data_IF_608593081718
#
_entry.id   IF_608593081718
#
_cell.length_a   1.000
_cell.length_b   1.000
_cell.length_c   1.000
_cell.angle_alpha   90.00
_cell.angle_beta   90.00
_cell.angle_gamma   90.00
#
_symmetry.space_group_name_H-M   'P 1'
#
loop_
_entity.id
_entity.type
_entity.pdbx_description
1 polymer ?
#
# COMPACT_ATOMS: atom_id res chain seq x y z
N UNK A 1 11.11 6.63 17.81
CA UNK A 1 11.22 6.99 16.07
C UNK A 1 9.72 6.84 16.38
N UNK A 2 9.36 7.87 14.90
CA UNK A 2 7.40 7.61 14.41
C UNK A 2 6.88 6.62 14.25
N UNK A 3 7.84 5.51 13.55
CA UNK A 3 7.36 4.05 13.22
C UNK A 3 7.77 3.39 14.50
N UNK A 4 7.74 3.34 15.91
CA UNK A 4 8.16 2.51 16.73
C UNK A 4 6.88 3.31 17.95
N UNK A 5 5.96 4.21 17.60
CA UNK A 5 5.30 5.05 18.06
C UNK A 5 3.67 4.68 17.43
N UNK A 6 3.94 4.55 15.93
CA UNK A 6 2.95 4.33 15.34
C UNK A 6 2.76 2.35 15.35
N UNK A 7 3.52 1.58 15.60
CA UNK A 7 3.66 0.22 15.94
C UNK A 7 2.96 -0.39 17.36
N UNK A 8 3.76 0.84 18.35
CA UNK A 8 2.80 0.28 19.73
C UNK A 8 1.63 0.54 19.81
N UNK A 9 1.40 2.17 19.17
CA UNK A 9 -0.21 2.40 18.93
C UNK A 9 -0.82 1.65 18.14
N UNK A 10 -0.46 1.19 17.40
CA UNK A 10 -1.26 -0.08 16.47
C UNK A 10 -1.49 -1.37 17.69
N UNK A 11 -0.82 -1.76 18.29
CA UNK A 11 -0.68 -3.46 19.11
C UNK A 11 -1.71 -2.47 20.14
N UNK A 12 -1.32 -1.39 20.43
CA UNK A 12 -2.68 -1.01 21.49
C UNK A 12 -3.97 -1.33 21.20
N UNK A 13 -4.16 -0.64 20.18
CA UNK A 13 -5.40 -0.71 19.27
C UNK A 13 -6.29 -2.04 19.12
N UNK A 14 -5.48 -2.95 18.53
CA UNK A 14 -4.88 -4.26 18.44
C UNK A 14 -5.61 -5.23 19.63
N UNK A 15 -5.03 -5.15 20.79
CA UNK A 15 -5.39 -5.58 22.00
C UNK A 15 -6.98 -5.12 22.45
N UNK A 16 -6.98 -3.61 22.50
CA UNK A 16 -8.29 -3.22 22.52
C UNK A 16 -9.42 -3.66 21.64
N UNK A 17 -9.21 -3.91 20.69
CA UNK A 17 -10.33 -4.56 19.76
C UNK A 17 -10.72 -5.97 20.03
N UNK A 18 -9.53 -6.25 20.08
CA UNK A 18 -9.51 -8.27 20.57
C UNK A 18 -10.21 -8.19 22.10
N UNK A 19 -9.96 -7.60 23.03
CA UNK A 19 -10.65 -7.46 24.25
C UNK A 19 -12.26 -7.07 24.12
N UNK A 20 -12.69 -6.29 23.22
CA UNK A 20 -14.27 -6.13 23.17
C UNK A 20 -14.93 -6.68 22.16
N UNK A 21 -14.36 -8.26 21.53
CA UNK A 21 -14.69 -9.16 20.93
C UNK A 21 -14.72 -8.83 19.32
N UNK A 22 -14.19 -7.70 19.08
CA UNK A 22 -14.26 -7.50 17.65
C UNK A 22 -13.56 -8.08 16.87
N UNK A 23 -12.33 -8.60 16.88
CA UNK A 23 -11.68 -9.60 16.08
C UNK A 23 -12.35 -10.81 16.09
N UNK A 24 -13.04 -11.30 17.37
CA UNK A 24 -13.64 -12.27 17.48
C UNK A 24 -14.88 -12.66 16.80
N UNK A 25 -15.69 -11.92 16.49
CA UNK A 25 -16.58 -11.46 15.28
C UNK A 25 -15.76 -12.15 14.14
N UNK A 26 -14.96 -11.03 13.95
CA UNK A 26 -14.25 -11.34 12.21
C UNK A 26 -14.24 -12.72 11.94
N UNK A 27 -14.01 -13.04 13.29
CA UNK A 27 -13.25 -14.54 13.13
C UNK A 27 -14.31 -16.22 12.79
N UNK A 28 -15.49 -15.35 12.96
CA UNK A 28 -16.53 -15.96 13.16
C UNK A 28 -17.14 -15.82 11.46
N UNK A 29 -16.94 -14.56 11.23
CA UNK A 29 -17.16 -14.32 9.91
C UNK A 29 -16.41 -14.70 8.57
N UNK A 30 -15.21 -14.88 8.84
CA UNK A 30 -13.61 -15.91 7.98
C UNK A 30 -14.31 -17.40 7.90
N UNK A 31 -15.16 -18.01 8.85
CA UNK A 31 -15.56 -19.05 8.27
C UNK A 31 -16.04 -19.40 7.26
N UNK A 32 -16.81 -18.38 6.89
CA UNK A 32 -17.48 -17.91 5.90
C UNK A 32 -17.13 -17.48 4.45
N UNK A 33 -16.14 -17.07 4.73
CA UNK A 33 -15.25 -15.89 3.62
C UNK A 33 -14.36 -17.43 2.70
N UNK A 34 -15.16 -16.43 1.44
CA UNK A 34 -14.11 -17.46 -0.02
C UNK A 34 -13.01 -16.98 -0.39
N UNK A 35 -12.38 -17.34 0.01
CA UNK A 35 -10.74 -17.02 -0.72
C UNK A 35 -10.86 -16.10 -2.38
N UNK A 36 -10.16 -15.27 -2.39
CA UNK A 36 -10.15 -14.75 -4.02
C UNK A 36 -9.47 -15.49 -4.86
N UNK A 37 -9.89 -16.28 -5.86
CA UNK A 37 -9.46 -16.70 -7.05
C UNK A 37 -8.57 -16.43 -7.39
N UNK A 38 -8.04 -14.85 -7.70
CA UNK A 38 -7.13 -14.47 -8.96
C UNK A 38 -6.09 -13.28 -7.91
N UNK A 39 -5.07 -13.20 -7.79
CA UNK A 39 -4.40 -12.37 -7.20
C UNK A 39 -4.47 -10.66 -8.30
N UNK A 40 -5.31 -10.26 -8.18
CA UNK A 40 -5.79 -9.16 -8.87
C UNK A 40 -4.76 -7.83 -9.47
N UNK A 41 -4.11 -7.83 -7.83
CA UNK A 41 -3.32 -6.54 -7.33
C UNK A 41 -1.47 -7.10 -8.39
N UNK A 42 -1.49 -8.34 -7.96
CA UNK A 42 -0.20 -8.66 -8.97
C UNK A 42 -0.32 -8.45 -10.50
N UNK A 43 -1.52 -9.15 -10.76
CA UNK A 43 -1.97 -9.42 -11.97
C UNK A 43 -2.24 -7.66 -12.84
N UNK A 44 -2.61 -6.64 -12.16
CA UNK A 44 -2.76 -5.59 -12.54
C UNK A 44 -0.92 -4.21 -12.79
N UNK A 45 -0.48 -4.73 -11.29
CA UNK A 45 0.89 -4.26 -11.61
C UNK A 45 2.02 -4.95 -12.70
N UNK A 46 1.72 -6.23 -13.03
CA UNK A 46 2.22 -6.49 -13.90
C UNK A 46 2.20 -6.47 -15.27
N UNK A 47 1.22 -5.72 -15.58
CA UNK A 47 0.56 -5.29 -16.93
C UNK A 47 1.94 -4.08 -17.44
N UNK A 48 2.26 -4.46 -18.69
CA UNK A 48 3.45 -3.65 -19.45
C UNK A 48 2.81 -2.69 -19.38
N UNK A 49 4.26 -1.02 -19.14
CA UNK A 49 4.30 0.17 -19.11
C UNK A 49 4.27 0.26 -17.21
N UNK A 50 4.38 1.36 -16.99
CA UNK A 50 4.78 1.57 -15.52
C UNK A 50 3.15 1.88 -14.67
N UNK A 51 3.30 0.90 -13.87
CA UNK A 51 1.63 1.14 -13.29
C UNK A 51 1.90 2.03 -11.67
N UNK A 52 0.64 2.92 -12.10
CA UNK A 52 0.15 3.48 -11.05
C UNK A 52 -1.07 3.15 -9.59
N UNK A 53 -0.16 3.16 -8.46
CA UNK A 53 -0.79 2.78 -7.33
C UNK A 53 -0.91 4.53 -6.78
N UNK A 54 -2.82 4.74 -6.96
CA UNK A 54 -3.39 5.99 -6.54
C UNK A 54 -3.28 6.17 -5.29
N UNK A 55 -3.04 6.66 -4.27
CA UNK A 55 -3.13 6.74 -2.95
C UNK A 55 -4.20 7.92 -2.47
N UNK A 56 -5.32 7.34 -1.78
CA UNK A 56 -5.93 8.05 -1.45
C UNK A 56 -5.70 8.27 0.41
N UNK A 57 -5.12 9.63 0.60
CA UNK A 57 -4.39 10.59 1.37
C UNK A 57 -4.91 11.58 2.05
N UNK A 58 -5.90 11.18 3.44
CA UNK A 58 -6.12 12.57 4.23
C UNK A 58 -5.53 13.35 4.94
N UNK A 59 -4.33 12.50 5.64
CA UNK A 59 -3.57 13.24 6.14
C UNK A 59 -1.84 12.42 6.13
N UNK A 60 -0.94 12.47 6.61
CA UNK A 60 0.58 12.24 7.27
C UNK A 60 0.96 12.87 8.24
N UNK A 61 1.90 12.06 8.84
CA UNK A 61 2.25 12.47 9.91
C UNK A 61 3.49 13.82 9.70
N UNK A 62 4.00 13.89 8.37
CA UNK A 62 5.29 15.03 7.54
C UNK A 62 4.52 16.25 7.58
N UNK A 63 3.24 16.12 7.00
CA UNK A 63 2.44 17.17 6.41
C UNK A 63 1.23 17.42 6.91
N UNK A 64 0.62 16.73 8.05
CA UNK A 64 -0.69 17.11 8.88
C UNK A 64 -1.72 16.27 7.68
N UNK A 65 -2.60 17.81 8.02
CA UNK A 65 -4.02 17.27 6.92
C UNK A 65 -3.65 17.68 5.85
N UNK A 66 -3.78 17.31 4.63
CA UNK A 66 -3.66 17.29 3.41
C UNK A 66 -4.97 17.42 2.48
N UNK A 67 -6.39 17.02 3.01
CA UNK A 67 -7.50 17.23 2.51
C UNK A 67 -8.65 17.41 3.50
N UNK A 68 -8.84 18.43 3.74
CA UNK A 68 -10.16 18.66 4.76
C UNK A 68 -11.33 17.59 4.48
N UNK A 69 -12.23 18.62 3.22
CA UNK A 69 -12.53 17.72 2.42
C UNK A 69 -12.17 16.59 1.85
N UNK A 70 -12.65 15.13 2.19
CA UNK A 70 -12.41 14.28 1.76
C UNK A 70 -13.25 13.15 0.99
N UNK A 71 -13.23 13.16 0.09
CA UNK A 71 -15.02 12.76 -1.07
C UNK A 71 -14.22 11.27 -1.52
N UNK A 72 -13.07 10.64 -0.53
CA UNK A 72 -12.85 9.42 -0.76
C UNK A 72 -13.44 7.94 -2.06
N UNK A 73 -14.53 8.03 -2.01
CA UNK A 73 -15.62 7.38 -2.97
C UNK A 73 -15.28 7.72 -4.51
N UNK A 74 -15.55 9.31 -4.02
CA UNK A 74 -15.61 9.87 -5.74
C UNK A 74 -13.91 9.83 -6.18
N UNK A 75 -13.32 10.37 -5.59
CA UNK A 75 -11.85 10.28 -5.56
C UNK A 75 -11.24 9.03 -6.53
N UNK A 76 -12.02 7.48 -5.60
CA UNK A 76 -11.19 6.63 -5.99
C UNK A 76 -11.63 6.36 -7.54
N UNK A 77 -13.11 6.44 -7.79
CA UNK A 77 -14.04 6.48 -8.91
C UNK A 77 -13.11 7.45 -10.18
N UNK A 78 -12.91 8.51 -9.69
CA UNK A 78 -11.87 9.31 -10.81
C UNK A 78 -10.36 8.58 -11.23
N UNK A 79 -9.86 8.04 -10.06
CA UNK A 79 -8.56 7.47 -10.30
C UNK A 79 -9.12 6.16 -11.46
N UNK A 80 -9.40 5.60 -11.13
CA UNK A 80 -10.25 4.15 -12.05
C UNK A 80 -10.34 4.82 -13.11
N UNK A 81 -11.31 5.61 -13.58
CA UNK A 81 -11.61 5.90 -14.72
C UNK A 81 -10.46 6.96 -15.41
N UNK A 82 -9.27 7.69 -14.43
CA UNK A 82 -8.49 7.94 -15.28
C UNK A 82 -7.21 6.80 -15.43
N UNK A 83 -7.37 6.03 -15.25
CA UNK A 83 -6.52 4.59 -15.56
C UNK A 83 -5.45 4.26 -14.09
N UNK A 84 -5.38 4.64 -12.79
CA UNK A 84 -5.03 3.95 -12.13
C UNK A 84 -4.82 2.64 -12.18
N UNK A 85 -3.78 1.51 -11.75
CA UNK A 85 -3.55 0.02 -11.68
C UNK A 85 -4.43 -0.51 -10.37
N UNK A 86 -3.88 0.38 -9.48
CA UNK A 86 -4.62 -0.01 -8.36
C UNK A 86 -4.91 1.13 -7.13
N UNK A 87 -5.67 1.25 -6.40
CA UNK A 87 -5.74 2.53 -5.41
C UNK A 87 -5.56 1.55 -3.68
N UNK A 88 -4.41 2.86 -3.28
CA UNK A 88 -4.19 2.87 -2.46
C UNK A 88 -5.09 3.01 -0.95
N UNK A 89 -5.57 2.85 0.18
CA UNK A 89 -6.42 3.53 1.07
C UNK A 89 -6.00 2.71 2.13
N UNK A 90 -5.56 4.35 3.01
CA UNK A 90 -5.04 4.67 4.52
C UNK A 90 -6.16 4.18 5.26
N UNK A 91 -5.61 3.05 6.02
CA UNK A 91 -6.63 2.84 6.97
C UNK A 91 -6.13 2.84 8.93
N UNK A 92 -4.97 4.05 8.54
CA UNK A 92 -4.71 3.82 10.06
C UNK A 92 -4.95 5.59 10.42
N UNK A 93 -5.91 5.46 11.41
CA UNK A 93 -7.02 6.48 11.88
C UNK A 93 -6.04 7.33 12.42
N UNK A 94 -4.66 7.08 13.65
CA UNK A 94 -4.37 8.44 14.36
C UNK A 94 -3.68 9.34 13.48
N UNK A 95 -2.23 9.29 13.03
CA UNK A 95 -1.58 9.96 11.79
C UNK A 95 -1.52 9.99 10.33
N UNK A 96 -2.37 8.83 9.63
CA UNK A 96 -3.19 9.38 8.73
C UNK A 96 -4.48 9.63 8.36
N UNK A 97 -5.56 9.55 9.20
CA UNK A 97 -6.52 9.91 9.56
C UNK A 97 -7.57 9.08 9.00
N UNK A 98 -7.03 7.54 8.59
CA UNK A 98 -7.92 6.59 7.62
C UNK A 98 -8.53 6.10 8.76
N UNK A 99 -9.41 5.10 7.62
CA UNK A 99 -10.34 3.90 8.27
C UNK A 99 -10.81 2.92 7.28
N UNK A 100 -11.15 1.83 8.48
CA UNK A 100 -11.18 0.38 7.70
C UNK A 100 -12.64 0.88 6.83
N UNK A 101 -13.59 1.62 7.34
CA UNK A 101 -14.82 1.97 6.04
C UNK A 101 -14.66 2.80 4.88
N UNK A 102 -13.30 3.47 4.96
CA UNK A 102 -13.15 3.89 3.47
C UNK A 102 -12.70 2.32 2.50
N UNK A 103 -11.79 2.20 3.15
CA UNK A 103 -11.34 0.71 2.07
C UNK A 103 -12.61 0.01 1.99
N UNK A 104 -13.70 -0.47 2.77
CA UNK A 104 -14.66 -1.12 2.57
C UNK A 104 -15.18 -0.83 0.83
N UNK A 105 -15.63 1.27 1.93
CA UNK A 105 -16.77 1.60 0.49
C UNK A 105 -15.96 2.07 -0.83
N UNK A 106 -14.52 2.32 -1.20
CA UNK A 106 -13.82 2.42 -2.14
C UNK A 106 -13.63 0.66 -2.81
N UNK A 107 -13.69 -0.53 -2.29
CA UNK A 107 -13.35 -2.23 -2.48
C UNK A 107 -14.91 -2.17 -3.48
N UNK A 108 -15.84 -1.30 -2.82
CA UNK A 108 -17.52 -1.61 -3.64
C UNK A 108 -17.93 -1.09 -4.89
N UNK A 109 -16.91 0.21 -4.59
CA UNK A 109 -17.37 1.28 -6.02
C UNK A 109 -16.33 1.36 -7.23
N UNK A 110 -15.20 0.57 -7.06
CA UNK A 110 -13.89 0.62 -8.08
C UNK A 110 -13.85 -1.40 -8.08
N UNK A 111 -13.61 -1.26 -9.38
CA UNK A 111 -13.43 -2.66 -10.16
C UNK A 111 -11.72 -3.05 -9.89
N UNK A 112 -10.73 -1.98 -10.26
CA UNK A 112 -9.37 -2.14 -9.82
C UNK A 112 -9.09 -2.66 -8.43
N UNK A 113 -7.88 -3.42 -8.21
CA UNK A 113 -7.53 -3.95 -7.07
C UNK A 113 -7.24 -3.14 -5.86
N UNK A 114 -7.57 -3.03 -4.41
CA UNK A 114 -7.54 -2.16 -3.27
C UNK A 114 -6.55 -2.41 -2.52
N UNK A 115 -5.45 -2.02 -2.36
CA UNK A 115 -4.52 -2.29 -1.30
C UNK A 115 -5.02 -1.31 0.40
N UNK A 116 -4.92 -1.86 1.57
CA UNK A 116 -4.78 -1.86 2.59
C UNK A 116 -3.15 -1.42 3.08
N UNK A 117 -3.41 -0.03 2.98
CA UNK A 117 -2.06 0.83 3.41
C UNK A 117 -2.48 0.83 4.88
N UNK A 118 -1.72 -0.27 5.99
CA UNK A 118 -1.93 0.37 7.37
C UNK A 118 -0.66 -0.58 7.88
N UNK A 119 -0.43 -0.34 9.16
CA UNK A 119 0.78 -1.22 9.49
C UNK A 119 0.21 -2.50 10.50
N UNK A 120 0.53 -3.30 9.67
CA UNK A 120 0.22 -4.76 10.15
C UNK A 120 0.82 -5.63 10.67
N UNK A 121 0.44 -5.93 12.13
CA UNK A 121 1.69 -6.51 12.96
C UNK A 121 0.83 -7.81 13.35
N UNK A 122 -0.34 -7.82 13.11
CA UNK A 122 -1.13 -9.47 13.68
C UNK A 122 -2.17 -9.65 12.55
N UNK A 123 -2.10 -11.07 12.57
CA UNK A 123 -3.11 -11.87 11.68
C UNK A 123 -4.55 -11.45 11.53
N UNK A 124 -5.08 -10.84 12.70
CA UNK A 124 -6.61 -11.00 12.41
C UNK A 124 -6.83 -9.34 11.91
N UNK A 125 -5.53 -8.50 11.52
CA UNK A 125 -5.69 -7.21 10.41
C UNK A 125 -5.64 -7.92 8.77
N UNK A 126 -5.02 -9.11 8.56
CA UNK A 126 -5.40 -9.35 7.20
C UNK A 126 -6.88 -10.53 7.11
N UNK A 127 -7.51 -10.56 8.49
CA UNK A 127 -8.55 -11.33 8.04
C UNK A 127 -9.56 -10.19 7.95
N UNK A 128 -9.55 -8.92 8.60
CA UNK A 128 -10.05 -7.26 8.59
C UNK A 128 -10.16 -7.58 7.57
N UNK A 129 -8.73 -7.14 6.40
CA UNK A 129 -8.64 -6.61 5.35
C UNK A 129 -9.58 -6.90 4.00
N UNK A 130 -9.58 -8.39 4.12
CA UNK A 130 -9.82 -9.43 3.03
C UNK A 130 -11.28 -9.12 3.41
N UNK A 131 -12.15 -9.43 4.90
CA UNK A 131 -13.34 -8.97 4.52
C UNK A 131 -14.13 -8.08 4.67
N UNK A 132 -13.39 -6.68 4.77
CA UNK A 132 -13.31 -5.15 4.04
C UNK A 132 -13.49 -5.28 2.15
N UNK A 133 -12.81 -6.43 1.63
CA UNK A 133 -12.64 -6.07 0.55
C UNK A 133 -11.20 -5.78 -0.33
N UNK A 134 -10.01 -5.76 0.59
CA UNK A 134 -9.29 -5.75 -0.05
C UNK A 134 -8.61 -6.57 -0.92
N UNK A 135 -7.72 -6.16 -1.76
CA UNK A 135 -6.90 -7.25 -2.96
C UNK A 135 -5.58 -7.36 -2.54
N UNK A 136 -5.19 -6.22 -1.49
CA UNK A 136 -4.02 -6.53 -0.96
C UNK A 136 -3.55 -5.97 0.17
N UNK A 137 -2.44 -6.54 0.88
CA UNK A 137 -2.14 -6.02 1.98
C UNK A 137 -0.79 -5.34 2.13
N UNK A 138 -0.23 -4.41 2.81
CA UNK A 138 1.16 -3.77 3.07
C UNK A 138 1.71 -4.66 4.05
N UNK A 139 3.00 -4.94 4.04
CA UNK A 139 3.75 -5.22 5.31
C UNK A 139 5.01 -4.85 5.65
N UNK A 140 5.53 -4.38 6.37
CA UNK A 140 6.77 -3.49 6.59
C UNK A 140 7.76 -4.34 7.11
N UNK A 141 8.93 -4.77 6.42
CA UNK A 141 9.83 -5.49 6.93
C UNK A 141 10.42 -4.57 8.42
N UNK A 142 10.60 -3.37 8.25
CA UNK A 142 11.22 -2.88 9.82
C UNK A 142 10.62 -2.92 11.22
N UNK A 143 9.63 -3.44 10.92
CA UNK A 143 8.12 -3.97 12.14
C UNK A 143 8.26 -5.36 12.42
N UNK A 144 8.22 -6.10 11.62
CA UNK A 144 8.32 -7.54 11.75
C UNK A 144 9.21 -8.57 11.53
N UNK A 145 9.19 -9.69 12.49
CA UNK A 145 10.18 -10.55 12.74
C UNK A 145 10.30 -11.50 11.41
N UNK A 146 11.21 -12.33 10.97
CA UNK A 146 11.56 -13.06 9.99
C UNK A 146 10.22 -14.19 10.02
N UNK A 147 9.77 -14.56 10.69
CA UNK A 147 8.80 -15.70 11.11
C UNK A 147 7.29 -14.81 10.83
N UNK A 148 7.20 -13.94 10.97
CA UNK A 148 5.87 -13.00 10.74
C UNK A 148 6.03 -12.57 9.28
N UNK A 149 6.97 -12.34 9.07
CA UNK A 149 6.95 -12.04 7.20
C UNK A 149 6.59 -13.13 6.74
N UNK A 150 6.99 -14.01 6.87
CA UNK A 150 6.63 -15.68 6.41
C UNK A 150 5.51 -15.65 6.71
N UNK A 151 4.51 -15.88 7.92
CA UNK A 151 3.38 -16.07 8.58
C UNK A 151 2.43 -15.27 7.69
N UNK A 152 2.55 -14.29 7.60
CA UNK A 152 2.02 -13.13 6.92
C UNK A 152 1.49 -13.15 5.74
N UNK A 153 2.72 -13.02 4.58
CA UNK A 153 3.05 -13.44 3.29
C UNK A 153 2.15 -14.99 2.70
N UNK A 154 2.45 -15.98 3.81
CA UNK A 154 1.77 -17.18 3.38
C UNK A 154 -0.07 -16.89 4.14
N UNK A 155 -0.10 -16.52 4.80
CA UNK A 155 -1.65 -16.09 5.04
C UNK A 155 -2.49 -15.45 4.47
N UNK A 156 -1.76 -14.33 3.59
CA UNK A 156 -2.64 -13.14 2.67
C UNK A 156 -3.02 -13.99 1.58
N UNK A 157 -1.89 -14.89 1.31
CA UNK A 157 -1.95 -16.00 0.09
C UNK A 157 -2.85 -16.66 0.00
N UNK A 158 -2.97 -17.07 1.10
CA UNK A 158 -3.74 -18.57 1.56
C UNK A 158 -5.79 -17.45 1.58
N UNK A 159 -5.81 -16.49 1.85
CA UNK A 159 -6.53 -15.85 1.12
C UNK A 159 -7.06 -14.96 0.36
N UNK A 160 -6.09 -15.04 -1.14
CA UNK A 160 -5.87 -14.91 -2.75
C UNK A 160 -5.67 -13.19 -2.08
N UNK A 161 -4.98 -12.50 -1.04
CA UNK A 161 -4.83 -11.34 -1.01
C UNK A 161 -3.09 -11.24 -1.98
N UNK A 162 -2.82 -10.29 -2.64
CA UNK A 162 -1.32 -9.57 -2.75
C UNK A 162 -1.08 -9.10 -1.48
N UNK A 163 0.39 -8.80 -1.61
CA UNK A 163 1.25 -8.21 -0.63
C UNK A 163 2.38 -7.11 -1.10
N UNK A 164 2.03 -6.17 -1.21
CA UNK A 164 3.03 -5.10 -1.23
C UNK A 164 4.07 -5.01 0.08
N UNK A 165 5.44 -5.85 -0.37
CA UNK A 165 6.04 -5.74 1.16
C UNK A 165 7.10 -4.83 0.62
N UNK A 166 7.21 -3.91 1.67
CA UNK A 166 8.01 -2.17 1.67
C UNK A 166 9.24 -2.97 2.55
N UNK A 167 10.42 -2.32 2.39
CA UNK A 167 11.64 -2.12 2.44
C UNK A 167 12.42 -0.97 2.29
N UNK A 168 13.34 -0.52 3.34
CA UNK A 168 13.62 0.99 3.33
C UNK A 168 15.55 0.60 2.77
N UNK A 169 16.00 -0.67 3.21
CA UNK A 169 17.59 -0.89 3.05
C UNK A 169 17.52 -2.55 2.53
N UNK A 170 19.01 -2.54 1.78
CA UNK A 170 19.15 -4.09 1.47
C UNK A 170 18.77 -5.02 2.37
N UNK A 171 19.16 -5.38 3.98
CA UNK A 171 18.53 -6.66 4.54
C UNK A 171 17.65 -6.15 4.75
N UNK A 172 16.26 -4.97 4.88
CA UNK A 172 14.64 -5.57 4.54
C UNK A 172 14.95 -5.99 3.39
N UNK A 173 15.13 -6.10 2.06
CA UNK A 173 15.06 -6.29 0.73
C UNK A 173 15.14 -7.63 1.17
N UNK A 174 16.58 -8.06 0.95
CA UNK A 174 16.92 -9.19 1.36
C UNK A 174 15.57 -10.40 2.20
N UNK A 175 15.11 -9.91 3.24
CA UNK A 175 14.37 -10.56 4.21
C UNK A 175 13.19 -10.70 3.32
N UNK A 176 12.38 -9.41 2.94
CA UNK A 176 11.03 -10.00 2.38
C UNK A 176 11.25 -10.50 0.98
N UNK A 177 12.36 -10.43 0.14
CA UNK A 177 12.45 -11.13 -1.20
C UNK A 177 13.11 -12.77 -0.93
N UNK A 178 13.64 -13.11 0.46
CA UNK A 178 13.82 -14.67 1.20
C UNK A 178 12.99 -15.42 1.50
N UNK A 179 11.55 -14.40 2.11
CA UNK A 179 10.14 -14.33 2.69
C UNK A 179 9.62 -15.19 1.42
N UNK A 180 9.82 -14.90 0.08
CA UNK A 180 9.08 -14.72 -1.15
C UNK A 180 7.98 -13.68 -1.58
N UNK A 181 8.34 -12.91 -1.01
CA UNK A 181 7.61 -11.27 -1.51
C UNK A 181 7.59 -11.14 -3.15
N UNK A 182 6.63 -11.18 -3.57
CA UNK A 182 6.40 -11.33 -5.41
C UNK A 182 6.36 -9.67 -5.66
N UNK A 183 5.65 -8.66 -4.75
CA UNK A 183 5.99 -7.53 -4.97
C UNK A 183 6.63 -6.81 -3.84
N UNK A 184 7.60 -6.07 -3.99
CA UNK A 184 8.34 -5.10 -3.07
C UNK A 184 8.68 -4.16 -3.03
N UNK A 185 8.46 -3.35 -2.14
CA UNK A 185 8.06 -1.45 -2.47
C UNK A 185 9.50 -1.10 -1.65
N UNK A 186 9.85 -0.22 -2.53
CA UNK A 186 11.10 0.64 -1.83
C UNK A 186 10.93 1.94 -1.28
N UNK A 187 10.39 2.24 -0.04
CA UNK A 187 10.27 3.67 1.07
C UNK A 187 10.75 4.41 0.35
N UNK A 188 11.28 5.21 -0.45
CA UNK A 188 11.77 6.73 -0.35
C UNK A 188 12.49 7.47 0.71
N UNK A 189 11.39 7.56 1.32
CA UNK A 189 10.98 8.43 2.52
C UNK A 189 11.64 7.78 3.96
N UNK A 190 12.85 8.42 4.84
CA UNK A 190 13.33 8.03 5.91
C UNK A 190 12.14 8.48 6.74
N UNK A 191 11.67 7.10 8.06
CA UNK A 191 10.76 7.62 8.65
C UNK A 191 11.48 8.26 9.82
N UNK A 192 12.85 7.95 9.86
CA UNK A 192 13.59 8.76 11.14
C UNK A 192 13.17 10.19 11.00
N UNK A 193 12.96 11.18 10.01
CA UNK A 193 13.65 12.56 9.64
C UNK A 193 12.64 12.55 8.79
N UNK A 194 11.76 12.03 8.08
CA UNK A 194 10.85 12.26 6.93
C UNK A 194 11.64 12.45 5.51
N UNK A 195 12.62 12.96 5.53
CA UNK A 195 13.92 13.03 4.22
C UNK A 195 13.27 12.32 3.12
N UNK A 196 13.52 12.34 1.79
CA UNK A 196 13.66 11.84 0.61
C UNK A 196 14.58 11.38 0.36
N UNK A 197 14.99 10.35 0.10
CA UNK A 197 16.30 9.64 -0.88
C UNK A 197 15.30 9.16 -1.84
N UNK A 198 15.63 9.41 -3.14
CA UNK A 198 15.08 8.94 -4.44
C UNK A 198 15.92 8.03 -5.11
N UNK A 199 17.41 7.69 -5.14
CA UNK A 199 18.37 7.24 -4.73
C UNK A 199 18.21 5.51 -4.38
N UNK A 200 17.15 5.82 -3.27
CA UNK A 200 17.10 4.18 -2.35
C UNK A 200 16.30 3.58 -3.81
N UNK A 201 15.26 4.04 -4.32
CA UNK A 201 15.11 3.21 -5.64
C UNK A 201 15.72 2.46 -6.87
N UNK A 202 16.93 3.61 -6.95
CA UNK A 202 17.53 2.77 -7.84
C UNK A 202 19.17 2.21 -7.49
N UNK A 203 19.23 2.38 -6.04
CA UNK A 203 20.20 1.11 -5.07
C UNK A 203 19.30 -0.05 -5.30
N UNK A 204 18.44 0.10 -4.28
CA UNK A 204 17.64 -1.60 -4.20
C UNK A 204 17.32 -2.01 -5.28
N UNK A 205 16.71 -1.47 -6.30
CA UNK A 205 16.41 -2.12 -7.76
C UNK A 205 17.68 -3.37 -8.25
N UNK A 206 18.23 -3.18 -7.92
CA UNK A 206 19.52 -4.33 -8.34
C UNK A 206 19.84 -5.26 -7.59
N UNK A 207 18.62 -5.71 -6.51
CA UNK A 207 18.55 -6.75 -5.56
C UNK A 207 17.60 -7.22 -5.85
N UNK A 208 16.37 -6.59 -6.57
CA UNK A 208 15.31 -7.21 -7.43
C UNK A 208 15.26 -8.37 -8.27
N UNK A 209 14.93 -9.75 -8.28
CA UNK A 209 15.07 -10.25 -9.49
C UNK A 209 14.08 -10.30 -10.58
N UNK A 210 14.08 -10.00 -11.77
CA UNK A 210 13.48 -9.95 -12.34
C UNK A 210 11.78 -10.57 -12.88
N UNK A 211 11.62 -11.55 -11.86
CA UNK A 211 10.38 -12.15 -12.31
C UNK A 211 9.48 -11.69 -10.74
N UNK A 212 10.17 -10.35 -10.31
CA UNK A 212 9.41 -9.75 -9.14
C UNK A 212 9.19 -8.20 -9.25
N UNK A 213 8.09 -7.53 -8.79
CA UNK A 213 7.44 -6.53 -9.31
C UNK A 213 8.04 -5.52 -8.22
N UNK A 214 8.80 -4.13 -8.72
CA UNK A 214 9.02 -3.60 -7.66
C UNK A 214 8.37 -1.90 -7.81
N UNK A 215 7.91 -1.74 -6.83
CA UNK A 215 7.27 -0.47 -6.11
C UNK A 215 7.74 0.49 -5.69
N UNK A 216 8.04 1.55 -6.05
CA UNK A 216 8.26 3.30 -6.13
C UNK A 216 7.55 3.27 -5.43
N UNK A 217 7.59 3.92 -3.55
CA UNK A 217 6.88 4.64 -2.82
C UNK A 217 7.45 6.12 -2.35
N UNK A 218 6.35 7.11 -2.09
CA UNK A 218 7.06 8.26 -1.93
C UNK A 218 8.33 9.08 -2.52
N UNK A 219 8.28 10.67 -2.48
CA UNK A 219 8.63 11.40 -3.17
C UNK A 219 8.17 11.52 -4.96
N UNK A 220 7.38 11.22 -4.86
CA UNK A 220 6.92 11.17 -6.40
C UNK A 220 5.62 12.70 -6.73
N UNK A 221 6.96 13.32 -6.76
CA UNK A 221 5.62 14.99 -6.78
C UNK A 221 6.01 15.64 -8.29
N UNK A 222 6.87 15.21 -8.91
CA UNK A 222 6.50 15.42 -10.69
C UNK A 222 6.54 14.19 -11.68
N UNK A 223 6.28 14.48 -12.81
CA UNK A 223 6.16 13.30 -13.90
C UNK A 223 7.58 13.59 -13.96
N UNK A 224 8.61 14.29 -14.07
CA UNK A 224 10.12 14.13 -14.18
C UNK A 224 10.41 12.79 -13.03
N UNK A 225 9.96 12.90 -12.11
CA UNK A 225 11.09 12.02 -10.37
C UNK A 225 9.93 10.36 -11.11
N UNK A 226 8.63 10.76 -11.56
CA UNK A 226 7.85 9.14 -11.55
C UNK A 226 8.62 8.66 -13.00
N UNK A 227 8.82 9.05 -14.05
CA UNK A 227 10.36 8.69 -15.35
C UNK A 227 11.25 8.31 -14.79
N UNK A 228 12.17 9.38 -13.79
CA UNK A 228 13.22 8.45 -13.22
C UNK A 228 13.63 7.47 -12.46
N UNK A 229 11.87 7.15 -11.47
CA UNK A 229 12.04 5.74 -11.25
C UNK A 229 11.81 4.48 -11.91
N UNK A 230 11.05 4.89 -13.15
CA UNK A 230 10.97 4.02 -13.93
C UNK A 230 12.24 3.77 -14.78
N UNK A 231 12.94 4.43 -14.84
CA UNK A 231 14.22 4.69 -15.39
C UNK A 231 15.30 3.68 -14.32
N UNK A 232 14.82 4.15 -13.43
CA UNK A 232 15.85 3.49 -11.91
C UNK A 232 15.39 1.58 -12.28
N UNK A 233 14.04 1.36 -12.81
CA UNK A 233 13.73 0.14 -12.90
C UNK A 233 12.32 -0.29 -12.32
N UNK A 234 11.84 0.76 -11.86
CA UNK A 234 10.62 0.68 -11.10
C UNK A 234 9.46 -0.05 -12.05
N UNK A 235 8.56 -0.92 -11.51
CA UNK A 235 7.43 -1.52 -12.69
C UNK A 235 6.06 -0.89 -12.13
N UNK A 236 5.90 -0.36 -11.14
CA UNK A 236 4.89 0.70 -10.16
C UNK A 236 5.89 1.82 -9.47
N UNK A 237 4.94 2.97 -9.53
CA UNK A 237 5.05 3.81 -8.40
C UNK A 237 3.82 4.14 -7.70
N UNK A 238 3.78 4.59 -6.28
CA UNK A 238 2.81 4.80 -5.57
C UNK A 238 3.14 6.41 -4.88
N UNK A 239 1.82 6.97 -5.63
CA UNK A 239 1.15 8.32 -5.33
C UNK A 239 0.61 9.01 -4.90
N UNK A 240 0.78 9.54 -3.74
CA UNK A 240 -0.46 10.37 -3.21
C UNK A 240 -0.32 11.81 -2.97
N UNK A 241 0.50 12.14 -2.53
CA UNK A 241 0.50 13.94 -2.17
C UNK A 241 0.06 14.34 -3.23
N UNK A 242 1.02 13.96 -4.43
CA UNK A 242 0.74 15.13 -5.59
C UNK A 242 -0.67 14.95 -6.34
N UNK A 243 -1.38 13.78 -6.26
CA UNK A 243 -2.31 13.37 -6.50
C UNK A 243 -3.60 14.65 -5.70
N UNK A 244 -3.95 14.31 -4.67
CA UNK A 244 -4.60 14.70 -3.53
C UNK A 244 -4.14 16.53 -3.74
N UNK A 245 -2.81 16.92 -3.89
CA UNK A 245 -2.93 18.42 -4.22
C UNK A 245 -3.12 18.98 -5.50
N UNK A 246 -3.11 18.00 -6.31
CA UNK A 246 -3.56 18.30 -7.89
C UNK A 246 -5.65 18.85 -8.11
N UNK A 247 -5.97 18.44 -6.64
CA UNK A 247 -7.79 18.76 -6.87
C UNK A 247 -8.09 18.01 -7.88
N UNK A 248 -9.12 18.64 -8.62
CA UNK A 248 -9.69 18.73 -9.88
C UNK A 248 -8.91 18.16 -11.00
N UNK A 249 -7.65 18.32 -10.73
CA UNK A 249 -6.87 17.75 -12.59
C UNK A 249 -6.62 16.60 -11.67
N UNK A 250 -6.25 15.86 -10.99
CA UNK A 250 -6.05 14.71 -10.63
C UNK A 250 -6.02 13.79 -11.64
N UNK A 251 -6.82 13.67 -12.05
CA UNK A 251 -7.29 13.07 -13.61
C UNK A 251 -6.42 13.36 -14.41
N UNK A 252 -6.27 14.37 -14.88
CA UNK A 252 -5.26 14.76 -15.94
C UNK A 252 -4.31 13.91 -15.50
N UNK A 253 -3.30 14.60 -14.29
CA UNK A 253 -2.08 13.65 -13.97
C UNK A 253 -2.01 12.45 -14.33
N UNK A 254 -3.16 12.05 -13.61
CA UNK A 254 -3.16 9.99 -13.66
C UNK A 254 -3.08 9.64 -15.66
N UNK A 255 -3.59 10.65 -16.38
CA UNK A 255 -3.43 9.92 -17.73
C UNK A 255 -2.30 10.63 -18.45
N UNK A 256 -1.58 12.03 -17.99
CA UNK A 256 -0.18 12.53 -18.40
C UNK A 256 0.68 11.19 -17.95
N UNK A 257 0.90 10.96 -16.82
CA UNK A 257 1.59 10.20 -16.41
C UNK A 257 1.37 8.75 -17.19
N UNK A 258 0.50 7.61 -17.33
CA UNK A 258 -0.10 6.77 -18.18
C UNK A 258 0.57 7.13 -19.39
N UNK A 259 0.55 7.80 -20.83
CA UNK A 259 0.86 8.50 -21.72
C UNK A 259 2.69 8.34 -22.01
N UNK A 260 3.25 8.89 -21.00
CA UNK A 260 4.46 9.08 -20.92
C UNK A 260 5.02 7.81 -20.52
N UNK A 261 4.47 6.89 -20.21
CA UNK A 261 5.25 6.09 -19.40
C UNK A 261 4.71 4.75 -19.74
N UNK A 262 3.78 4.64 -21.11
CA UNK A 262 3.57 3.04 -21.93
C UNK A 262 4.72 2.77 -22.46
#
# INVERSE_FOLDING_TARGET
MILDDIAAETRRRIERLKADGYYGRLHEEMKRFTPLTDDLFYKNLASDGLSLICELKKASPSKGTISEDFPFAAIAKEYEAAGASAISCLTEPKWFKGDIAYLKTVAQEVKIPVLRKDFIIDRCQIEEAALAGASAILLFAAILSDEEIREFLSYARSLGLGVLAEAHDEKEMERMLGAGARIVGVNNRDLRDFTIHLENTEHLARLVPKDRILVSESGMMSEAIVKQMREAGADAVLIGEMLMRAGERRGNVIRTLREENQ
#
